data_IF_047054812562
#
_entry.id   IF_047054812562
#
_cell.length_a   1.000
_cell.length_b   1.000
_cell.length_c   1.000
_cell.angle_alpha   90.00
_cell.angle_beta   90.00
_cell.angle_gamma   90.00
#
_symmetry.space_group_name_H-M   'P 1'
#
loop_
_entity.id
_entity.type
_entity.pdbx_description
1 polymer ?
#
# COMPACT_ATOMS: atom_id res chain seq x y z
N UNK A 1 -6.15 23.27 -61.31
CA UNK A 1 -5.00 22.55 -61.86
C UNK A 1 -4.14 21.71 -61.04
N UNK A 2 -3.98 20.97 -61.59
CA UNK A 2 -3.24 19.96 -60.35
C UNK A 2 -3.46 17.93 -60.78
N UNK A 3 -3.13 17.86 -62.03
CA UNK A 3 -3.27 16.17 -61.89
C UNK A 3 -2.62 15.18 -60.95
N UNK A 4 -2.75 14.35 -60.61
CA UNK A 4 -2.19 13.45 -60.85
C UNK A 4 -3.03 11.49 -60.52
N UNK A 5 -3.32 10.97 -61.42
CA UNK A 5 -3.49 9.88 -61.21
C UNK A 5 -3.74 8.98 -60.72
N UNK A 6 -4.69 7.94 -59.90
CA UNK A 6 -4.99 6.96 -60.66
C UNK A 6 -4.52 5.48 -59.95
N UNK A 7 -5.32 4.97 -59.33
CA UNK A 7 -6.27 3.86 -59.43
C UNK A 7 -4.99 2.27 -59.42
N UNK A 8 -5.16 1.62 -58.37
CA UNK A 8 -5.30 -0.03 -58.84
C UNK A 8 -5.86 -0.53 -57.26
N UNK A 9 -7.07 -1.35 -57.61
CA UNK A 9 -7.82 -2.45 -56.99
C UNK A 9 -6.61 -3.57 -57.11
N UNK A 10 -6.83 -4.63 -55.75
CA UNK A 10 -7.02 -6.27 -56.44
C UNK A 10 -6.51 -7.04 -54.86
N UNK A 11 -7.50 -7.64 -54.44
CA UNK A 11 -8.17 -8.64 -53.73
C UNK A 11 -7.30 -9.61 -54.33
N UNK A 12 -6.65 -10.42 -53.27
CA UNK A 12 -6.51 -11.87 -54.23
C UNK A 12 -6.33 -13.03 -52.81
N UNK A 13 -7.40 -14.09 -52.74
CA UNK A 13 -7.28 -15.09 -52.22
C UNK A 13 -6.71 -16.12 -52.52
N UNK A 14 -5.64 -17.32 -51.57
CA UNK A 14 -5.27 -18.45 -52.20
C UNK A 14 -5.59 -19.12 -50.89
N UNK A 15 -6.50 -20.65 -51.09
CA UNK A 15 -6.81 -22.20 -50.94
C UNK A 15 -5.55 -22.76 -51.71
N UNK A 16 -5.36 -23.97 -51.12
CA UNK A 16 -4.88 -25.10 -51.51
C UNK A 16 -3.78 -25.93 -50.57
N UNK A 17 -3.95 -26.89 -50.04
CA UNK A 17 -5.05 -28.64 -50.13
C UNK A 17 -3.58 -29.39 -51.18
N UNK A 18 -3.67 -30.45 -50.61
CA UNK A 18 -3.30 -31.74 -51.25
C UNK A 18 -1.79 -32.09 -50.15
N UNK A 19 -1.25 -33.61 -50.14
CA UNK A 19 -1.57 -34.48 -49.82
C UNK A 19 -0.59 -35.57 -48.86
N UNK A 20 -1.29 -36.30 -48.77
CA UNK A 20 -0.47 -37.21 -47.98
C UNK A 20 0.04 -39.01 -48.64
N UNK A 21 0.90 -39.53 -48.38
CA UNK A 21 0.63 -40.97 -47.22
C UNK A 21 1.14 -41.38 -46.27
N UNK A 22 0.57 -42.08 -45.33
CA UNK A 22 0.29 -43.82 -44.93
C UNK A 22 1.49 -44.55 -45.16
N UNK A 23 1.43 -45.59 -44.43
CA UNK A 23 0.68 -46.22 -42.98
C UNK A 23 1.72 -47.31 -42.54
N UNK A 24 1.41 -47.58 -41.53
CA UNK A 24 1.81 -48.76 -40.45
C UNK A 24 0.71 -48.94 -39.44
N UNK A 25 -0.26 -49.28 -39.24
CA UNK A 25 -1.13 -50.50 -39.31
C UNK A 25 -0.93 -50.66 -37.49
N UNK A 26 -2.30 -51.00 -37.30
CA UNK A 26 -2.95 -51.67 -35.89
C UNK A 26 -2.87 -52.84 -35.37
N UNK A 27 -3.16 -53.90 -34.03
CA UNK A 27 -4.71 -53.53 -34.03
C UNK A 27 -5.04 -53.68 -32.52
N UNK A 28 -5.81 -53.05 -32.17
CA UNK A 28 -7.34 -53.37 -31.64
C UNK A 28 -7.59 -53.63 -30.21
N UNK A 29 -8.79 -53.07 -29.40
CA UNK A 29 -9.70 -53.17 -28.70
C UNK A 29 -9.54 -54.31 -27.47
N UNK A 30 -10.28 -53.37 -26.85
CA UNK A 30 -10.94 -54.42 -25.80
C UNK A 30 -11.64 -53.14 -24.69
N UNK A 31 -13.49 -53.42 -24.99
CA UNK A 31 -14.31 -52.87 -24.40
C UNK A 31 -14.60 -53.02 -22.71
N UNK A 32 -14.28 -52.37 -21.79
CA UNK A 32 -15.06 -52.43 -20.48
C UNK A 32 -16.11 -51.50 -19.46
N UNK A 33 -17.24 -52.18 -19.78
CA UNK A 33 -18.57 -51.63 -18.93
C UNK A 33 -18.04 -51.06 -17.74
N UNK A 34 -18.98 -49.71 -17.84
CA UNK A 34 -18.90 -49.59 -15.75
C UNK A 34 -19.70 -50.41 -15.34
N UNK A 35 -19.68 -50.34 -13.55
CA UNK A 35 -20.17 -51.14 -12.48
C UNK A 35 -19.11 -50.64 -11.34
N UNK A 36 -19.71 -50.68 -10.45
CA UNK A 36 -19.55 -49.75 -9.09
C UNK A 36 -18.45 -50.34 -7.81
N UNK A 37 -18.71 -49.40 -7.06
CA UNK A 37 -18.63 -49.81 -5.09
C UNK A 37 -16.58 -49.46 -4.43
N UNK A 38 -16.90 -48.99 -3.38
CA UNK A 38 -17.48 -48.17 -2.31
C UNK A 38 -17.26 -47.23 -2.24
N UNK A 39 -17.99 -46.98 -1.77
CA UNK A 39 -18.08 -45.55 -0.56
C UNK A 39 -16.88 -45.87 0.63
N UNK A 40 -15.97 -45.50 0.09
CA UNK A 40 -15.07 -45.17 1.55
C UNK A 40 -15.63 -43.46 2.13
N UNK A 41 -16.03 -43.83 3.25
CA UNK A 41 -16.46 -42.62 3.79
C UNK A 41 -15.42 -42.46 5.17
N UNK A 42 -14.30 -41.65 4.57
CA UNK A 42 -12.93 -41.16 5.31
C UNK A 42 -13.74 -40.13 5.82
N UNK A 43 -14.24 -39.80 7.10
CA UNK A 43 -14.20 -38.75 8.22
C UNK A 43 -12.84 -38.12 7.85
N UNK A 44 -13.19 -37.00 6.94
CA UNK A 44 -12.16 -35.92 6.73
C UNK A 44 -13.41 -34.83 7.92
N UNK A 45 -13.65 -34.88 9.16
CA UNK A 45 -13.28 -33.92 9.93
C UNK A 45 -13.03 -32.93 9.00
N UNK A 46 -13.75 -31.52 8.42
CA UNK A 46 -13.13 -30.38 8.14
C UNK A 46 -12.23 -29.86 9.29
N UNK A 47 -11.08 -30.23 9.44
CA UNK A 47 -10.21 -29.00 10.24
C UNK A 47 -10.14 -27.73 9.96
N UNK A 48 -11.73 -26.74 10.27
CA UNK A 48 -11.86 -25.21 10.49
C UNK A 48 -9.98 -25.32 10.57
N UNK A 49 -9.48 -25.18 10.15
CA UNK A 49 -7.87 -24.45 10.60
C UNK A 49 -9.09 -23.18 10.41
N UNK A 50 -8.69 -23.07 11.97
CA UNK A 50 -9.18 -22.04 12.83
C UNK A 50 -7.99 -20.75 11.59
N UNK A 51 -8.51 -19.68 10.98
CA UNK A 51 -7.60 -19.23 10.88
C UNK A 51 -7.12 -18.32 11.95
N UNK A 52 -5.56 -18.32 12.09
CA UNK A 52 -5.18 -17.61 13.63
C UNK A 52 -5.74 -16.57 13.75
N UNK A 53 -6.26 -16.31 15.43
CA UNK A 53 -6.73 -15.34 15.83
C UNK A 53 -5.81 -14.28 16.30
N UNK A 54 -5.41 -13.55 15.18
CA UNK A 54 -4.04 -12.09 14.99
C UNK A 54 -4.86 -11.40 16.18
N UNK A 55 -3.85 -11.50 17.29
CA UNK A 55 -3.75 -10.30 19.02
C UNK A 55 -3.10 -9.61 18.27
N UNK A 56 -3.44 -8.58 18.70
CA UNK A 56 -2.55 -6.33 18.34
C UNK A 56 -2.84 -6.22 19.67
N UNK A 57 -3.39 -6.79 20.84
CA UNK A 57 -3.62 -6.12 21.99
C UNK A 57 -2.31 -5.35 22.95
N UNK A 58 -1.26 -6.03 22.39
CA UNK A 58 0.29 -5.60 22.87
C UNK A 58 0.34 -4.47 22.26
N UNK A 59 0.79 -4.27 21.06
CA UNK A 59 0.58 -3.47 20.18
C UNK A 59 0.03 -2.33 20.38
N UNK A 60 -1.59 -2.27 20.89
CA UNK A 60 -2.14 -1.26 21.19
C UNK A 60 -1.95 -0.90 22.06
N UNK A 61 -1.38 -1.42 23.48
CA UNK A 61 -1.21 -0.90 24.76
C UNK A 61 0.07 -0.46 24.29
N UNK A 62 1.55 -1.03 23.75
CA UNK A 62 2.16 -0.31 23.16
C UNK A 62 2.50 1.43 22.70
N UNK A 63 1.26 1.68 22.28
CA UNK A 63 1.01 2.55 21.06
C UNK A 63 0.75 3.52 22.29
N UNK A 64 -0.10 3.29 23.40
CA UNK A 64 -0.83 4.32 24.37
C UNK A 64 0.41 4.59 25.29
N UNK A 65 1.64 4.65 25.26
CA UNK A 65 2.95 5.20 25.44
C UNK A 65 3.41 6.49 25.12
N UNK A 66 2.46 6.46 23.53
CA UNK A 66 2.65 7.56 22.93
C UNK A 66 1.65 9.22 23.62
N UNK A 67 2.61 10.09 23.93
CA UNK A 67 1.77 11.24 24.31
C UNK A 67 0.16 11.19 23.78
N UNK A 68 0.63 11.17 22.61
CA UNK A 68 -0.95 11.36 21.51
C UNK A 68 -2.14 10.10 21.26
N UNK A 69 -1.42 9.04 22.57
CA UNK A 69 -2.90 8.23 22.44
C UNK A 69 -2.61 7.17 23.78
N UNK A 70 -2.59 8.33 24.87
CA UNK A 70 -2.69 7.78 25.93
C UNK A 70 -4.00 6.91 26.43
N UNK A 71 -4.77 7.76 26.07
CA UNK A 71 -6.45 7.29 25.69
C UNK A 71 -6.32 5.46 25.34
N UNK A 72 -5.78 5.54 24.60
CA UNK A 72 -5.55 4.36 23.72
C UNK A 72 -5.24 2.85 25.24
N UNK A 73 -4.93 3.23 26.36
CA UNK A 73 -4.43 1.92 27.33
C UNK A 73 -6.01 1.20 27.78
N UNK A 74 -7.12 1.74 27.11
CA UNK A 74 -8.15 1.02 27.33
C UNK A 74 -8.84 0.73 25.98
N UNK A 75 -7.95 1.36 24.77
CA UNK A 75 -8.64 0.67 23.19
C UNK A 75 -8.45 -0.60 23.10
N UNK A 76 -9.89 -1.21 22.27
CA UNK A 76 -9.38 -2.33 21.86
C UNK A 76 -9.81 -1.89 19.95
N UNK A 77 -9.15 -3.22 19.23
CA UNK A 77 -8.65 -2.80 18.07
C UNK A 77 -9.79 -4.17 17.12
N UNK A 78 -10.08 -4.00 16.01
CA UNK A 78 -10.95 -4.62 14.99
C UNK A 78 -10.72 -4.46 13.66
N UNK A 79 -10.50 -5.82 13.53
CA UNK A 79 -9.99 -5.77 11.95
C UNK A 79 -10.92 -5.59 10.95
N UNK A 80 -10.80 -4.61 10.17
CA UNK A 80 -11.68 -4.11 9.16
C UNK A 80 -11.36 -4.77 7.77
N UNK A 81 -9.97 -4.75 7.35
CA UNK A 81 -9.69 -5.61 5.85
C UNK A 81 -8.42 -5.54 5.87
N UNK A 82 -8.09 -7.71 4.73
CA UNK A 82 -6.56 -7.12 4.36
C UNK A 82 -6.49 -6.24 3.20
N UNK A 83 -4.98 -6.02 3.31
CA UNK A 83 -4.80 -5.38 2.30
C UNK A 83 -3.91 -5.81 1.49
N UNK A 84 -3.56 -5.91 0.42
CA UNK A 84 -2.90 -6.33 -0.60
C UNK A 84 -2.02 -5.69 -1.14
N UNK A 85 -0.88 -6.35 -1.76
CA UNK A 85 0.22 -5.84 -2.67
C UNK A 85 -0.57 -5.53 -4.44
N UNK A 86 0.25 -4.89 -5.02
CA UNK A 86 -0.59 -5.33 -6.67
C UNK A 86 -0.53 -6.43 -6.88
N UNK A 87 0.67 -7.50 -6.77
CA UNK A 87 0.49 -8.58 -7.22
C UNK A 87 -0.66 -9.49 -6.15
N UNK A 88 -1.60 -8.96 -5.43
CA UNK A 88 -2.96 -9.51 -4.94
C UNK A 88 -2.60 -10.30 -4.07
N UNK A 89 -0.78 -10.40 -3.55
CA UNK A 89 -0.58 -10.91 -2.22
C UNK A 89 -1.37 -9.86 -0.96
N UNK A 90 -1.81 -10.89 0.12
CA UNK A 90 -2.08 -10.10 1.74
C UNK A 90 -0.35 -9.37 2.11
N UNK A 91 -0.57 -7.88 2.39
CA UNK A 91 0.83 -7.75 2.41
C UNK A 91 0.21 -6.83 3.86
N UNK A 92 -0.97 -6.70 4.58
CA UNK A 92 -1.13 -5.75 5.68
C UNK A 92 -2.64 -6.07 5.81
N UNK A 93 -2.82 -5.52 7.07
CA UNK A 93 -4.25 -5.37 7.85
C UNK A 93 -4.35 -4.28 8.36
N UNK A 94 -5.89 -3.63 7.83
CA UNK A 94 -6.36 -2.65 8.35
C UNK A 94 -7.08 -2.90 10.25
N UNK A 95 -6.79 -1.89 10.39
CA UNK A 95 -7.66 -2.39 11.93
C UNK A 95 -8.46 -0.97 12.41
N UNK A 96 -9.47 -0.82 12.76
CA UNK A 96 -10.43 -0.14 13.54
C UNK A 96 -9.92 -0.19 15.46
N UNK A 97 -9.41 1.18 15.68
CA UNK A 97 -9.12 1.39 17.06
C UNK A 97 -10.38 1.92 18.05
N UNK A 98 -11.04 1.59 18.93
CA UNK A 98 -11.74 1.71 19.55
C UNK A 98 -11.84 2.01 21.02
N UNK A 99 -12.02 2.84 21.95
CA UNK A 99 -12.01 3.73 22.68
C UNK A 99 -13.16 3.59 23.51
N UNK A 100 -13.67 2.89 24.52
CA UNK A 100 -15.10 2.86 24.86
C UNK A 100 -15.86 3.03 24.14
N UNK A 101 -16.44 2.16 23.21
CA UNK A 101 -17.31 1.81 21.51
C UNK A 101 -17.38 2.95 20.91
N UNK A 102 -16.51 3.75 21.13
CA UNK A 102 -16.18 4.82 19.91
C UNK A 102 -14.80 4.81 19.02
N UNK A 103 -14.57 5.26 17.75
CA UNK A 103 -14.01 5.41 17.21
C UNK A 103 -12.79 6.21 17.18
N UNK A 104 -11.88 5.52 17.91
CA UNK A 104 -10.35 6.42 17.93
C UNK A 104 -9.35 6.41 17.14
N UNK A 105 -9.15 5.79 16.02
CA UNK A 105 -7.92 5.79 14.74
C UNK A 105 -8.67 4.54 14.82
N UNK A 106 -7.31 4.44 13.98
CA UNK A 106 -6.74 2.80 12.90
C UNK A 106 -5.14 2.74 13.25
N UNK A 107 -5.15 1.70 12.76
CA UNK A 107 -3.61 0.42 12.30
C UNK A 107 -3.49 0.01 11.34
N UNK A 108 -2.20 -0.17 10.77
CA UNK A 108 -2.27 -0.69 9.84
C UNK A 108 -1.10 -1.84 10.03
N UNK A 109 -1.35 -2.91 10.03
CA UNK A 109 -0.06 -3.98 10.19
C UNK A 109 0.18 -5.13 9.44
N UNK A 110 1.26 -5.59 9.31
CA UNK A 110 1.80 -6.75 8.75
C UNK A 110 0.35 -7.95 8.34
N UNK A 111 0.82 -8.90 7.75
CA UNK A 111 -0.59 -9.76 7.98
C UNK A 111 -0.57 -11.33 9.07
N UNK A 112 0.47 -10.98 9.84
CA UNK A 112 0.89 -11.73 10.93
C UNK A 112 0.33 -10.67 12.09
N UNK A 113 0.33 -9.54 11.94
CA UNK A 113 -0.23 -8.71 13.33
C UNK A 113 1.21 -8.25 14.03
N UNK A 114 1.91 -8.41 13.58
CA UNK A 114 2.92 -8.73 14.55
C UNK A 114 3.71 -6.88 14.49
N UNK A 115 3.83 -6.88 12.76
CA UNK A 115 4.96 -5.51 12.95
C UNK A 115 3.61 -4.90 12.17
N UNK A 116 4.15 -3.60 13.16
CA UNK A 116 3.39 -2.11 12.95
C UNK A 116 3.66 -0.95 11.53
N UNK A 117 3.36 -0.85 10.52
CA UNK A 117 3.18 0.04 9.67
C UNK A 117 2.83 1.27 9.82
N UNK A 118 1.58 1.42 10.00
CA UNK A 118 1.10 3.08 10.16
C UNK A 118 0.25 2.93 11.32
N UNK A 119 -0.01 4.04 11.83
CA UNK A 119 -1.09 4.33 13.11
C UNK A 119 -1.41 5.68 12.73
N UNK A 120 -2.98 6.23 13.04
CA UNK A 120 -3.06 7.49 13.34
C UNK A 120 -4.93 7.43 13.91
N UNK A 121 -5.21 8.84 14.65
CA UNK A 121 -6.09 9.20 15.26
C UNK A 121 -7.26 9.73 13.28
N UNK A 122 -6.86 9.83 12.67
CA UNK A 122 -7.59 9.64 11.62
C UNK A 122 -9.07 8.73 11.74
N UNK A 123 -10.00 9.10 10.62
CA UNK A 123 -11.05 8.00 10.29
C UNK A 123 -10.03 7.09 9.59
N UNK A 124 -10.65 6.03 9.82
CA UNK A 124 -10.42 4.53 9.00
C UNK A 124 -10.80 4.83 7.59
N UNK A 125 -9.83 4.65 7.03
CA UNK A 125 -10.21 4.63 5.46
C UNK A 125 -11.10 4.25 4.61
N UNK A 126 -12.18 4.50 4.14
CA UNK A 126 -13.57 3.90 4.05
C UNK A 126 -13.55 3.96 2.69
N UNK A 127 -14.39 2.89 2.29
CA UNK A 127 -14.22 2.56 0.94
C UNK A 127 -15.48 3.80 0.02
N UNK A 128 -15.16 4.07 -0.89
CA UNK A 128 -16.69 4.28 -1.76
C UNK A 128 -17.70 3.98 -1.40
N UNK A 129 -18.78 4.48 -1.29
CA UNK A 129 -20.56 3.83 -1.25
C UNK A 129 -20.66 2.69 -2.68
N UNK A 130 -19.88 2.95 -3.52
CA UNK A 130 -19.84 1.65 -4.57
C UNK A 130 -19.41 1.00 -4.42
N UNK A 131 -18.30 0.79 -3.61
CA UNK A 131 -17.52 -0.27 -3.33
C UNK A 131 -17.76 -1.17 -1.80
N UNK A 132 -18.48 -0.41 -1.06
CA UNK A 132 -18.77 -0.66 0.07
C UNK A 132 -19.81 -2.35 0.49
N UNK A 133 -19.45 -2.87 1.27
CA UNK A 133 -19.66 -4.86 1.35
C UNK A 133 -19.12 -5.24 0.25
N UNK A 134 -18.19 -5.00 -0.30
CA UNK A 134 -17.43 -6.40 -1.55
C UNK A 134 -16.24 -6.58 -1.20
N UNK A 135 -16.00 -7.51 -1.35
CA UNK A 135 -14.99 -8.19 -1.13
C UNK A 135 -13.59 -7.76 -2.17
N UNK A 136 -12.40 -7.33 -1.54
CA UNK A 136 -11.25 -6.40 -2.94
C UNK A 136 -9.84 -7.59 -2.64
N UNK A 137 -10.32 -8.64 -3.18
CA UNK A 137 -8.63 -9.40 -2.97
C UNK A 137 -8.05 -9.16 -3.47
N UNK A 138 -7.74 -7.83 -4.47
CA UNK A 138 -6.70 -7.72 -4.94
C UNK A 138 -7.12 -6.19 -5.62
N UNK A 139 -7.82 -5.81 -5.34
CA UNK A 139 -8.63 -4.32 -5.52
C UNK A 139 -8.34 -3.21 -4.14
N UNK A 140 -7.89 -3.55 -2.99
CA UNK A 140 -7.40 -2.99 -1.80
C UNK A 140 -6.16 -2.56 -1.82
N UNK A 141 -5.56 -1.80 -2.28
CA UNK A 141 -3.90 -1.71 -2.37
C UNK A 141 -3.33 -0.98 -0.69
N UNK A 142 -2.70 -0.82 0.07
CA UNK A 142 -1.33 -0.39 1.10
C UNK A 142 -0.28 -0.40 0.32
N UNK A 143 -0.08 1.01 -0.52
CA UNK A 143 1.15 1.50 -1.18
C UNK A 143 2.11 2.41 -0.34
N UNK A 144 1.93 2.62 1.17
CA UNK A 144 2.17 3.30 2.07
C UNK A 144 1.72 4.22 2.86
N UNK A 145 2.32 5.39 3.68
CA UNK A 145 1.70 6.25 4.49
C UNK A 145 1.06 6.95 3.41
N UNK A 146 -0.24 7.09 4.07
CA UNK A 146 -1.39 8.07 3.38
C UNK A 146 -1.80 7.70 2.06
N UNK A 147 -1.43 6.43 1.75
CA UNK A 147 -1.80 5.71 0.17
C UNK A 147 -2.35 4.46 0.56
N UNK A 148 -4.02 4.39 0.92
CA UNK A 148 -5.25 3.63 0.74
C UNK A 148 -5.95 3.90 -0.47
N UNK A 149 -5.58 2.54 -1.64
CA UNK A 149 -5.62 2.66 -2.80
C UNK A 149 -7.12 1.68 -3.06
N UNK A 150 -7.78 1.98 -4.08
CA UNK A 150 -8.49 1.32 -4.78
C UNK A 150 -8.72 1.03 -6.12
N UNK A 151 -8.94 0.26 -6.49
CA UNK A 151 -9.06 0.11 -8.01
C UNK A 151 -10.83 0.49 -7.56
N UNK A 152 -11.00 1.45 -9.18
CA UNK A 152 -12.31 2.59 -9.71
C UNK A 152 -12.21 2.17 -11.41
N UNK A 153 -13.21 1.71 -11.52
CA UNK A 153 -13.90 2.01 -13.27
C UNK A 153 -14.61 3.63 -13.08
N UNK A 154 -13.66 4.76 -13.78
CA UNK A 154 -14.35 5.66 -13.91
C UNK A 154 -14.60 6.28 -15.83
N UNK A 155 -15.37 4.80 -16.58
CA UNK A 155 -16.13 5.09 -17.72
C UNK A 155 -15.02 4.79 -18.47
N UNK A 156 -15.42 3.07 -18.69
CA UNK A 156 -14.96 2.37 -19.66
C UNK A 156 -14.08 0.82 -19.56
N UNK A 157 -12.96 0.80 -19.78
CA UNK A 157 -12.29 -0.30 -19.69
C UNK A 157 -10.96 0.34 -18.78
N UNK A 158 -11.11 1.73 -18.29
CA UNK A 158 -9.83 1.55 -17.96
C UNK A 158 -10.42 1.83 -16.34
N UNK A 159 -9.19 1.35 -15.47
CA UNK A 159 -8.90 0.84 -13.96
C UNK A 159 -8.21 2.53 -13.35
N UNK A 160 -8.94 3.47 -12.87
CA UNK A 160 -7.87 4.42 -11.99
C UNK A 160 -7.90 4.12 -10.35
N UNK A 161 -6.99 4.24 -9.89
CA UNK A 161 -6.78 4.33 -8.48
C UNK A 161 -7.55 5.62 -8.14
N UNK A 162 -8.25 5.17 -6.23
CA UNK A 162 -9.15 5.65 -5.58
C UNK A 162 -8.19 6.12 -4.23
N UNK A 163 -7.72 7.22 -3.99
CA UNK A 163 -7.34 7.18 -2.87
C UNK A 163 -7.90 7.50 -1.48
N UNK A 164 -8.21 6.84 -0.54
CA UNK A 164 -9.17 6.47 0.10
C UNK A 164 -8.82 7.66 1.37
N UNK A 165 -7.91 7.88 1.54
CA UNK A 165 -7.77 9.37 2.48
C UNK A 165 -7.87 10.39 2.17
N UNK A 166 -7.65 11.18 0.58
CA UNK A 166 -7.54 11.88 0.13
C UNK A 166 -9.00 12.21 -1.02
N UNK A 167 -9.58 11.06 -1.22
CA UNK A 167 -10.74 11.06 -2.17
C UNK A 167 -10.48 11.46 -3.45
N UNK A 168 -8.94 11.69 -3.90
CA UNK A 168 -8.80 11.82 -5.31
C UNK A 168 -8.67 10.65 -6.19
N UNK A 169 -8.44 10.63 -7.30
CA UNK A 169 -8.61 9.88 -8.45
C UNK A 169 -6.96 9.64 -9.14
N UNK A 170 -6.21 8.95 -9.03
CA UNK A 170 -4.70 9.06 -9.32
C UNK A 170 -4.77 8.13 -10.68
N UNK A 171 -3.87 8.31 -11.76
CA UNK A 171 -3.71 7.66 -12.36
C UNK A 171 -3.08 6.29 -12.47
N UNK A 172 -3.88 5.34 -13.57
CA UNK A 172 -3.51 3.83 -13.12
C UNK A 172 -2.20 3.89 -13.82
N UNK A 173 -1.35 2.81 -13.17
CA UNK A 173 0.30 2.37 -13.56
C UNK A 173 0.73 1.48 -12.31
N UNK A 174 2.16 0.99 -12.88
CA UNK A 174 2.61 -0.03 -11.95
C UNK A 174 3.03 0.65 -10.39
N UNK A 175 2.26 0.48 -9.02
CA UNK A 175 2.10 0.84 -8.29
C UNK A 175 3.20 0.38 -7.09
N UNK A 176 4.54 0.48 -6.74
CA UNK A 176 5.57 0.27 -5.74
C UNK A 176 5.21 0.32 -4.64
N UNK A 177 5.29 -0.81 -4.16
CA UNK A 177 4.87 -1.65 -2.82
C UNK A 177 6.14 -1.00 -2.02
N UNK A 178 5.58 0.10 -0.75
CA UNK A 178 6.54 0.59 -0.01
C UNK A 178 6.20 -0.24 1.12
N UNK A 179 6.17 -1.33 1.68
CA UNK A 179 6.04 -1.85 2.77
C UNK A 179 7.09 -2.22 3.15
N UNK A 180 7.77 -1.40 4.68
CA UNK A 180 8.62 -2.09 5.44
C UNK A 180 8.97 -3.34 5.67
N UNK A 181 10.24 -3.71 5.67
CA UNK A 181 10.38 -5.10 5.66
C UNK A 181 10.04 -5.15 7.13
N UNK A 182 9.74 -6.92 7.27
CA UNK A 182 9.55 -6.93 8.79
C UNK A 182 10.35 -7.07 9.70
N UNK A 183 10.63 -6.75 10.62
CA UNK A 183 11.58 -6.79 11.88
C UNK A 183 11.27 -7.73 12.92
N UNK A 184 11.99 -8.25 13.86
CA UNK A 184 11.96 -8.94 13.97
C UNK A 184 10.75 -8.87 15.64
N UNK A 185 10.29 -9.03 16.67
CA UNK A 185 9.20 -9.14 17.48
C UNK A 185 10.14 -8.35 18.45
N UNK A 186 9.56 -7.31 18.64
CA UNK A 186 10.07 -6.47 19.96
C UNK A 186 9.24 -7.02 21.07
N UNK A 187 9.30 -6.87 21.56
CA UNK A 187 8.83 -6.36 23.55
C UNK A 187 8.24 -5.61 23.52
N UNK A 188 7.02 -5.30 24.55
CA UNK A 188 6.08 -4.38 24.47
C UNK A 188 7.14 -3.37 25.53
N UNK A 189 7.42 -1.97 25.05
CA UNK A 189 8.30 -0.68 25.60
C UNK A 189 7.19 -0.59 26.51
N UNK A 190 7.78 -0.12 27.84
CA UNK A 190 6.61 0.31 28.63
C UNK A 190 7.10 2.03 28.79
N UNK A 191 7.90 2.86 27.90
CA UNK A 191 7.38 3.72 27.66
C UNK A 191 7.97 4.56 26.20
N UNK A 192 7.34 5.59 25.99
CA UNK A 192 7.99 6.20 24.84
C UNK A 192 8.56 7.30 25.11
N UNK A 193 9.51 7.49 24.37
CA UNK A 193 10.61 9.06 24.05
C UNK A 193 10.08 9.54 22.91
N UNK A 194 10.03 10.88 23.15
CA UNK A 194 9.65 11.93 22.06
C UNK A 194 10.28 12.97 21.34
N UNK A 195 10.44 13.32 20.46
CA UNK A 195 11.32 14.48 19.68
C UNK A 195 10.66 15.16 18.73
N UNK A 196 10.35 16.37 19.09
CA UNK A 196 9.52 17.50 18.33
C UNK A 196 10.57 17.86 17.51
N UNK A 197 10.31 17.95 15.75
CA UNK A 197 10.76 18.58 15.05
C UNK A 197 10.84 19.62 14.47
N UNK A 198 11.56 20.88 14.41
CA UNK A 198 11.65 22.14 14.01
C UNK A 198 10.14 22.01 13.11
N UNK A 199 9.23 22.57 12.70
CA UNK A 199 8.44 22.74 11.50
C UNK A 199 9.17 24.12 11.18
N UNK A 200 9.82 24.23 9.69
CA UNK A 200 9.45 25.19 9.12
C UNK A 200 8.30 25.24 7.90
N UNK A 201 7.52 26.44 8.32
CA UNK A 201 6.72 27.17 7.36
C UNK A 201 7.94 27.73 6.51
N UNK A 202 7.92 27.15 5.33
CA UNK A 202 8.63 27.85 4.40
C UNK A 202 8.05 28.34 3.21
N UNK A 203 7.56 29.56 3.00
CA UNK A 203 6.66 29.88 1.84
C UNK A 203 7.16 29.48 0.63
N UNK A 204 8.44 29.60 0.61
CA UNK A 204 9.33 28.80 -0.95
C UNK A 204 9.36 27.79 -0.89
N UNK A 205 8.99 26.86 -0.39
CA UNK A 205 9.48 25.15 -0.65
C UNK A 205 8.64 25.28 -1.56
N UNK A 206 9.44 24.82 -3.02
CA UNK A 206 8.99 24.10 -4.32
C UNK A 206 8.44 22.84 -4.46
N UNK A 207 8.23 22.43 -2.92
CA UNK A 207 7.27 20.76 -2.78
C UNK A 207 6.13 21.11 -3.28
N UNK A 208 5.53 22.30 -3.53
CA UNK A 208 4.79 22.27 -4.44
C UNK A 208 3.94 21.34 -5.08
N UNK A 209 2.77 20.82 -4.39
CA UNK A 209 1.94 19.84 -5.20
C UNK A 209 2.77 18.64 -5.72
N UNK A 210 2.36 17.41 -5.30
CA UNK A 210 2.42 16.21 -6.07
C UNK A 210 1.52 15.51 -5.68
N UNK A 211 0.43 14.97 -6.16
CA UNK A 211 -0.25 14.16 -6.83
C UNK A 211 -0.27 14.47 -8.51
N UNK A 212 0.90 15.59 -8.97
CA UNK A 212 1.58 16.16 -10.20
C UNK A 212 2.31 16.22 -10.63
N UNK A 213 3.54 15.99 -11.17
CA UNK A 213 4.37 17.23 -11.57
C UNK A 213 5.62 17.96 -11.12
N UNK A 214 5.29 18.64 -10.16
CA UNK A 214 5.79 19.87 -9.29
C UNK A 214 7.75 18.69 -8.83
N UNK A 215 6.88 18.16 -7.76
CA UNK A 215 7.92 17.24 -7.38
C UNK A 215 8.56 16.35 -8.19
N UNK A 216 8.39 16.05 -9.59
CA UNK A 216 9.21 15.76 -10.49
C UNK A 216 10.52 16.46 -10.93
N UNK A 217 10.17 17.39 -10.67
CA UNK A 217 11.48 19.17 -11.02
C UNK A 217 12.71 19.08 -10.36
N UNK A 218 12.13 18.92 -8.79
CA UNK A 218 13.59 18.76 -7.93
C UNK A 218 14.06 17.26 -8.00
N UNK A 219 13.45 16.75 -8.36
CA UNK A 219 13.87 14.98 -8.14
C UNK A 219 14.81 14.89 -9.31
N UNK A 220 14.65 15.61 -10.77
CA UNK A 220 16.34 15.71 -11.54
C UNK A 220 17.71 16.20 -10.97
N UNK A 221 17.28 17.17 -9.80
CA UNK A 221 18.36 17.79 -9.27
C UNK A 221 19.04 17.15 -8.10
N UNK A 222 18.28 15.83 -7.26
CA UNK A 222 19.01 15.23 -6.16
C UNK A 222 19.02 13.82 -6.77
N UNK A 223 20.25 12.80 -6.82
CA UNK A 223 20.59 11.84 -6.44
C UNK A 223 19.37 10.82 -6.39
N UNK A 224 18.68 10.18 -7.07
CA UNK A 224 17.97 9.06 -7.25
C UNK A 224 18.62 7.85 -6.54
N UNK A 225 18.24 7.38 -5.10
CA UNK A 225 18.13 6.28 -4.21
C UNK A 225 17.27 6.20 -3.39
N UNK A 226 17.03 5.10 -3.03
CA UNK A 226 15.82 4.34 -1.78
C UNK A 226 17.27 4.57 -0.86
N UNK A 227 16.32 5.48 0.01
CA UNK A 227 16.94 5.18 1.54
C UNK A 227 16.05 5.02 2.49
N UNK A 228 16.96 4.47 3.56
CA UNK A 228 15.96 3.98 4.76
C UNK A 228 15.93 5.20 5.56
N UNK A 229 14.71 5.49 6.19
CA UNK A 229 14.50 6.32 7.13
C UNK A 229 14.88 6.52 8.40
N UNK A 230 15.56 4.78 8.45
CA UNK A 230 16.20 4.20 10.28
C UNK A 230 17.50 5.33 10.63
N UNK A 231 18.17 5.00 9.21
CA UNK A 231 19.41 6.22 9.57
C UNK A 231 19.26 7.34 9.88
N UNK A 232 17.91 7.96 9.81
CA UNK A 232 17.76 9.32 10.01
C UNK A 232 17.00 9.64 11.40
N UNK A 233 16.38 8.52 11.72
CA UNK A 233 15.74 8.37 13.02
C UNK A 233 16.72 8.33 14.07
N UNK A 234 18.21 7.98 13.65
CA UNK A 234 18.86 7.82 15.16
C UNK A 234 19.51 8.94 15.86
N UNK A 235 18.90 10.38 15.34
CA UNK A 235 18.77 11.57 15.91
C UNK A 235 19.81 12.28 15.50
N UNK A 236 20.81 12.25 14.21
CA UNK A 236 21.42 13.23 13.80
C UNK A 236 21.33 14.42 12.80
N UNK A 237 19.82 14.00 12.52
CA UNK A 237 19.21 15.07 11.58
C UNK A 237 18.16 15.50 11.29
N UNK A 238 17.03 15.52 12.48
CA UNK A 238 15.90 16.42 13.33
C UNK A 238 15.76 17.52 13.58
N UNK A 239 17.69 18.18 13.46
CA UNK A 239 17.27 20.09 14.11
C UNK A 239 17.09 20.74 13.19
N UNK A 240 16.73 20.09 11.98
CA UNK A 240 15.63 21.20 10.90
C UNK A 240 14.82 20.62 10.19
N UNK A 241 13.51 21.24 9.78
CA UNK A 241 12.12 20.66 8.93
C UNK A 241 12.92 19.58 8.13
N UNK A 242 12.13 18.26 7.54
CA UNK A 242 12.77 17.51 7.04
C UNK A 242 11.00 16.87 6.00
N UNK A 243 11.38 16.77 5.27
CA UNK A 243 10.43 16.21 4.02
C UNK A 243 10.81 15.05 3.77
N UNK A 244 10.19 13.75 3.24
CA UNK A 244 10.06 12.80 2.96
C UNK A 244 9.25 12.45 1.51
N UNK A 245 9.87 12.12 0.78
CA UNK A 245 9.40 12.06 -0.82
C UNK A 245 9.73 10.47 -1.45
N UNK A 246 8.52 9.89 -2.23
CA UNK A 246 8.56 8.86 -2.55
C UNK A 246 7.55 8.86 -3.63
N UNK A 247 7.93 7.63 -4.66
CA UNK A 247 7.28 7.87 -5.88
C UNK A 247 6.10 6.73 -5.73
N UNK A 248 4.67 6.90 -5.76
CA UNK A 248 3.84 6.09 -5.67
C UNK A 248 3.49 5.37 -6.79
N UNK A 249 3.53 6.11 -7.80
CA UNK A 249 3.08 5.54 -9.27
C UNK A 249 4.19 5.96 -10.33
N UNK A 250 5.24 4.92 -11.08
CA UNK A 250 6.97 5.79 -11.41
C UNK A 250 6.24 6.80 -12.41
N UNK A 251 6.55 7.99 -12.58
CA UNK A 251 7.10 9.23 -13.40
C UNK A 251 5.47 9.32 -13.87
N UNK A 252 4.49 9.80 -12.78
CA UNK A 252 3.37 10.00 -12.56
C UNK A 252 2.59 10.39 -11.19
N UNK A 253 3.16 9.90 -10.43
CA UNK A 253 2.67 9.97 -9.21
C UNK A 253 3.79 9.97 -7.61
N UNK A 254 3.95 11.18 -7.22
CA UNK A 254 5.09 11.19 -6.19
C UNK A 254 4.09 12.20 -4.69
N UNK A 255 4.44 11.52 -3.75
CA UNK A 255 3.80 11.57 -2.46
C UNK A 255 4.87 12.55 -1.79
N UNK A 256 5.02 14.02 -1.02
CA UNK A 256 5.78 14.57 -0.32
C UNK A 256 5.32 14.59 1.65
N UNK A 257 5.45 14.30 2.41
CA UNK A 257 5.35 14.26 3.51
C UNK A 257 6.10 15.40 4.24
N UNK A 258 5.83 16.08 5.61
CA UNK A 258 6.24 16.62 6.35
C UNK A 258 6.53 15.44 8.03
N UNK A 259 7.55 15.62 8.17
CA UNK A 259 8.09 15.27 9.28
C UNK A 259 8.01 15.98 10.42
N UNK A 260 7.27 15.95 11.63
CA UNK A 260 6.92 17.04 12.55
C UNK A 260 7.18 16.41 14.06
N UNK A 261 7.26 15.38 14.01
CA UNK A 261 7.77 14.12 15.35
C UNK A 261 8.72 12.85 15.08
N UNK A 262 9.37 12.41 16.10
CA UNK A 262 10.08 11.18 16.58
C UNK A 262 9.73 10.55 17.49
N UNK A 263 8.91 9.56 17.41
CA UNK A 263 8.75 8.44 18.78
C UNK A 263 9.67 7.28 18.82
N UNK A 264 10.20 7.05 19.61
CA UNK A 264 10.86 6.24 19.94
C UNK A 264 10.21 5.10 20.94
N UNK A 265 9.83 3.66 21.11
CA UNK A 265 9.35 2.77 21.84
C UNK A 265 10.11 1.48 21.60
N UNK A 266 11.14 1.47 22.22
CA UNK A 266 12.22 0.56 22.50
C UNK A 266 13.23 0.53 21.17
N UNK A 267 13.25 -0.54 20.53
CA UNK A 267 14.40 -0.41 19.31
C UNK A 267 13.31 0.39 18.25
N UNK A 268 12.28 0.03 18.54
CA UNK A 268 11.34 0.52 17.11
C UNK A 268 11.35 2.53 17.02
N UNK A 269 10.98 2.69 16.09
CA UNK A 269 10.87 4.28 15.57
C UNK A 269 9.70 4.52 14.39
N UNK A 270 9.38 5.75 15.10
CA UNK A 270 7.79 6.01 14.43
C UNK A 270 7.74 7.72 13.78
N UNK A 271 7.73 7.93 12.27
CA UNK A 271 7.99 9.32 12.53
C UNK A 271 6.15 9.52 12.42
N UNK A 272 5.84 10.71 13.29
CA UNK A 272 4.80 11.34 12.93
C UNK A 272 5.21 12.15 11.89
N UNK A 273 4.53 12.26 10.84
CA UNK A 273 4.07 12.74 9.48
C UNK A 273 2.78 13.51 9.22
N UNK A 274 2.47 14.36 8.22
CA UNK A 274 1.59 15.44 7.93
C UNK A 274 1.91 15.14 6.09
N UNK A 275 0.87 15.71 5.69
CA UNK A 275 0.36 16.33 4.60
C UNK A 275 0.55 17.94 4.57
N UNK A 276 2.05 18.14 3.97
CA UNK A 276 2.03 19.88 3.98
C UNK A 276 1.35 20.37 3.60
N UNK A 277 0.45 20.06 2.63
CA UNK A 277 -0.44 20.65 1.89
C UNK A 277 -1.81 20.85 2.28
N UNK A 278 -1.97 19.95 3.09
CA UNK A 278 -3.19 19.77 4.29
C UNK A 278 -2.98 19.90 6.06
N UNK A 279 -2.39 20.98 6.51
CA UNK A 279 -2.04 20.85 7.60
C UNK A 279 -3.09 20.30 8.31
N UNK A 280 -4.21 20.44 8.36
CA UNK A 280 -5.67 19.91 9.31
C UNK A 280 -6.05 18.83 8.97
N UNK A 281 -5.34 17.81 8.12
CA UNK A 281 -5.68 16.32 8.17
C UNK A 281 -4.35 16.10 9.59
N UNK A 282 -5.08 14.81 10.16
CA UNK A 282 -4.75 14.30 11.12
C UNK A 282 -3.29 13.71 10.77
N UNK A 283 -2.46 13.63 11.69
CA UNK A 283 -1.07 13.61 11.40
C UNK A 283 -0.90 11.90 11.46
N UNK A 284 -0.21 11.31 10.70
CA UNK A 284 -0.04 9.63 10.36
C UNK A 284 1.22 9.43 11.69
N UNK A 285 1.13 8.05 12.01
CA UNK A 285 2.37 7.94 12.25
C UNK A 285 3.15 6.69 11.60
N UNK A 286 4.34 6.72 11.39
CA UNK A 286 4.98 5.63 10.35
C UNK A 286 6.05 4.90 10.67
N UNK A 287 6.23 3.06 10.22
CA UNK A 287 7.48 2.63 10.44
C UNK A 287 8.58 3.53 10.07
N UNK A 288 9.85 3.96 10.63
CA UNK A 288 11.29 4.21 10.29
C UNK A 288 12.05 3.68 9.16
N UNK A 289 11.46 1.95 8.85
CA UNK A 289 11.65 1.73 7.81
C UNK A 289 11.29 1.98 6.62
N UNK A 290 10.41 2.38 6.39
CA UNK A 290 10.15 2.73 5.41
C UNK A 290 10.62 3.38 4.61
N UNK A 291 10.77 2.75 3.17
CA UNK A 291 11.22 3.32 2.07
C UNK A 291 11.31 4.20 1.18
N UNK A 292 12.05 5.47 1.54
CA UNK A 292 12.11 6.58 0.74
C UNK A 292 12.86 6.84 -0.53
N UNK A 293 12.01 7.70 -1.19
CA UNK A 293 13.21 7.86 -2.43
C UNK A 293 14.38 8.67 -2.16
N UNK A 294 13.74 10.12 -1.47
CA UNK A 294 14.48 11.40 -1.25
C UNK A 294 14.58 11.90 -0.04
N UNK A 295 14.95 12.61 0.85
CA UNK A 295 14.79 12.87 2.37
C UNK A 295 15.23 14.51 1.58
N UNK A 296 14.59 15.67 2.49
CA UNK A 296 14.47 16.90 1.82
C UNK A 296 14.25 17.73 3.17
N UNK A 297 15.45 17.78 3.60
CA UNK A 297 16.04 19.38 4.28
C UNK A 297 15.42 20.79 4.14
N UNK A 298 15.21 21.79 5.13
CA UNK A 298 14.79 22.72 4.90
C UNK A 298 16.02 24.19 3.94
N UNK A 299 17.15 23.18 3.93
CA UNK A 299 18.20 24.03 3.12
C UNK A 299 18.95 22.85 2.52
N UNK A 300 18.41 22.64 0.93
CA UNK A 300 19.38 22.49 -0.06
C UNK A 300 19.67 23.54 -1.58
N UNK A 301 18.87 24.89 -0.63
CA UNK A 301 19.28 25.62 -1.93
C UNK A 301 20.76 26.61 -1.65
N UNK A 302 21.62 25.75 -2.71
CA UNK A 302 22.94 26.28 -2.30
C UNK A 302 23.42 26.81 -3.95
#
# INVERSE_FOLDING_TARGET
>A
MGQKFRTLTMLTLLFTTTSIPTLAEAPLATERQAQPHPRQQTDSTSAVVQAPVIDIAAQVQRLSTISAFQDWKTATAQPVRALHNPEGRQNALLWSVQVSGRSAGYLVTSADGQHLYEFSRAAIPALPEQLQGRELTEGYIYAGPMLHLVYLHTGGAILDLYNLQTGETLPWGEVINHVPEPAAAVAPATTATEHAVVQSASPDSDALYATGRAGQHKRNASPKGVHPLQSYAAGDTFDRPSYLVYDAVPDKVTVTLQVTSVATLGELRYLQVRDPFNPEAEAVYIDSRFPVDVFLTASSAT
#
